data_IF_357357779175
#
_entry.id   IF_357357779175
#
_cell.length_a   1.000
_cell.length_b   1.000
_cell.length_c   1.000
_cell.angle_alpha   90.00
_cell.angle_beta   90.00
_cell.angle_gamma   90.00
#
_symmetry.space_group_name_H-M   'P 1'
#
loop_
_entity.id
_entity.type
_entity.pdbx_description
1 polymer ?
#
# COMPACT_ATOMS: atom_id res chain seq x y z
N UNK A 1 -8.57 4.99 -20.10
CA UNK A 1 -7.47 6.47 -20.91
C UNK A 1 -6.82 6.61 -19.74
N UNK A 2 -5.72 6.16 -20.09
CA UNK A 2 -3.97 6.78 -19.16
C UNK A 2 -4.00 8.66 -19.07
N UNK A 3 -4.49 8.96 -20.40
CA UNK A 3 -4.17 10.74 -19.98
C UNK A 3 -5.46 11.42 -19.71
N UNK A 4 -6.49 11.14 -19.85
CA UNK A 4 -7.83 11.20 -18.56
C UNK A 4 -7.77 11.29 -17.14
N UNK A 5 -6.92 10.09 -16.95
CA UNK A 5 -6.59 9.68 -15.30
C UNK A 5 -5.68 10.76 -14.91
N UNK A 6 -4.87 10.78 -15.68
CA UNK A 6 -3.30 11.45 -15.38
C UNK A 6 -3.99 13.41 -14.99
N UNK A 7 -4.72 13.70 -16.28
CA UNK A 7 -5.24 15.27 -16.18
C UNK A 7 -6.45 14.89 -15.53
N UNK A 8 -7.24 14.42 -14.68
CA UNK A 8 -7.99 14.40 -13.85
C UNK A 8 -7.66 14.37 -12.68
N UNK A 9 -6.81 13.28 -12.27
CA UNK A 9 -6.13 12.82 -11.05
C UNK A 9 -5.40 14.08 -10.23
N UNK A 10 -3.95 14.70 -11.47
CA UNK A 10 -2.88 14.92 -10.68
C UNK A 10 -3.51 16.68 -10.49
N UNK A 11 -4.46 17.17 -10.79
CA UNK A 11 -4.83 18.50 -10.54
C UNK A 11 -5.40 18.58 -8.82
N UNK A 12 -6.25 17.32 -8.43
CA UNK A 12 -6.23 16.97 -6.98
C UNK A 12 -5.10 16.75 -6.28
N UNK A 13 -4.22 15.90 -6.83
CA UNK A 13 -2.63 15.16 -6.55
C UNK A 13 -2.09 17.00 -6.17
N UNK A 14 -1.69 17.45 -6.87
CA UNK A 14 -1.11 19.00 -7.21
C UNK A 14 -0.98 19.91 -6.30
N UNK A 15 -2.83 20.22 -5.76
CA UNK A 15 -2.84 21.21 -4.70
C UNK A 15 -2.46 20.88 -2.95
N UNK A 16 -1.81 19.57 -3.38
CA UNK A 16 -1.35 18.97 -1.80
C UNK A 16 0.44 18.60 -1.89
N UNK A 17 0.93 18.98 -3.44
CA UNK A 17 2.30 19.14 -3.80
C UNK A 17 3.52 20.06 -2.78
N UNK A 18 2.99 21.02 -2.12
CA UNK A 18 3.62 21.92 -1.24
C UNK A 18 3.77 21.07 0.22
N UNK A 19 3.21 19.90 0.74
CA UNK A 19 3.19 19.36 1.57
C UNK A 19 3.40 17.96 1.95
N UNK A 20 3.61 17.09 0.77
CA UNK A 20 4.26 15.57 1.00
C UNK A 20 5.28 15.55 -0.18
N UNK A 21 5.95 14.54 -0.26
CA UNK A 21 6.39 13.74 -1.53
C UNK A 21 5.68 12.07 -1.46
N UNK A 22 5.17 12.06 -0.56
CA UNK A 22 3.88 10.82 -0.40
C UNK A 22 2.63 10.97 -0.57
N UNK A 23 1.94 9.68 -1.25
CA UNK A 23 0.85 10.19 -1.36
C UNK A 23 -0.03 8.68 -1.24
N UNK A 24 -1.07 8.29 -0.70
CA UNK A 24 -1.84 7.56 -0.91
C UNK A 24 -3.10 7.23 -1.83
N UNK A 25 -3.20 5.73 -2.34
CA UNK A 25 -4.19 5.58 -3.36
C UNK A 25 -5.69 5.31 -2.11
N UNK A 26 -6.35 6.03 -2.50
CA UNK A 26 -7.69 5.84 -2.12
C UNK A 26 -7.22 6.16 -0.51
N UNK A 27 -8.47 7.14 0.56
CA UNK A 27 -8.17 7.26 1.66
C UNK A 27 -9.49 6.55 2.13
N UNK A 28 -10.63 5.98 1.12
CA UNK A 28 -11.43 4.95 1.33
C UNK A 28 -11.98 4.03 0.22
N UNK A 29 -12.05 2.88 0.59
CA UNK A 29 -12.76 1.81 -0.40
C UNK A 29 -11.10 1.42 -1.38
N UNK A 30 -11.75 0.63 -2.76
CA UNK A 30 -10.52 -0.19 -2.84
C UNK A 30 -10.09 0.66 -4.42
N UNK A 31 -8.91 0.85 -4.42
CA UNK A 31 -8.30 1.52 -5.52
C UNK A 31 -7.92 0.74 -6.70
N UNK A 32 -8.13 -0.95 -6.62
CA UNK A 32 -7.67 -1.90 -7.59
C UNK A 32 -8.87 -2.26 -8.12
N UNK A 33 -10.17 -1.94 -8.76
CA UNK A 33 -11.53 -2.54 -9.31
C UNK A 33 -11.01 -3.87 -10.36
N UNK A 34 -10.60 -3.65 -11.33
CA UNK A 34 -10.17 -4.23 -12.59
C UNK A 34 -8.72 -4.32 -12.96
N UNK A 35 -8.49 -4.73 -13.97
CA UNK A 35 -6.85 -4.38 -14.41
C UNK A 35 -6.74 -3.03 -14.91
N UNK A 36 -7.81 -2.36 -15.87
CA UNK A 36 -7.49 -0.79 -16.33
C UNK A 36 -7.00 -0.06 -15.04
N UNK A 37 -7.23 -0.13 -13.39
CA UNK A 37 -6.98 0.47 -12.51
C UNK A 37 -5.00 0.13 -12.40
N UNK A 38 -4.95 -0.89 -12.61
CA UNK A 38 -3.55 -1.62 -12.54
C UNK A 38 -2.49 -0.55 -13.21
N UNK A 39 -3.21 -0.84 -14.59
CA UNK A 39 -2.64 0.28 -15.82
C UNK A 39 -2.47 1.80 -15.38
N UNK A 40 -3.70 2.30 -15.02
CA UNK A 40 -3.84 3.46 -14.78
C UNK A 40 -2.94 4.15 -13.05
N UNK A 41 -2.50 3.42 -12.21
CA UNK A 41 -2.00 3.14 -11.26
C UNK A 41 -0.42 3.29 -11.80
N UNK A 42 0.20 2.40 -12.63
CA UNK A 42 1.30 2.53 -12.93
C UNK A 42 1.61 3.61 -13.86
N UNK A 43 0.65 3.88 -15.04
CA UNK A 43 0.93 5.36 -16.08
C UNK A 43 0.91 6.71 -14.84
N UNK A 44 0.67 6.63 -13.29
CA UNK A 44 0.77 7.93 -12.57
C UNK A 44 2.11 7.69 -11.81
N UNK A 45 2.61 6.63 -11.23
CA UNK A 45 3.51 6.34 -10.79
C UNK A 45 4.84 6.58 -11.39
N UNK A 46 4.55 6.41 -12.80
CA UNK A 46 5.96 6.30 -13.80
C UNK A 46 6.03 8.01 -14.29
N UNK A 47 4.81 8.51 -14.26
CA UNK A 47 4.45 10.47 -14.54
C UNK A 47 5.36 10.85 -13.34
N UNK A 48 5.66 10.37 -11.85
CA UNK A 48 5.49 10.82 -10.86
C UNK A 48 6.77 10.47 -10.24
N UNK A 49 8.14 10.20 -10.72
CA UNK A 49 9.18 9.04 -10.34
C UNK A 49 9.32 9.51 -8.51
N UNK A 50 9.51 10.65 -8.33
CA UNK A 50 9.51 11.86 -7.07
C UNK A 50 8.61 11.79 -6.29
N UNK A 51 7.52 11.08 -6.30
CA UNK A 51 6.44 10.48 -5.35
C UNK A 51 6.45 9.13 -5.18
N UNK A 52 6.54 9.06 -3.66
CA UNK A 52 6.30 8.02 -3.20
C UNK A 52 4.61 7.73 -2.96
N UNK A 53 3.75 6.38 -3.26
CA UNK A 53 2.74 6.10 -3.54
C UNK A 53 2.62 4.82 -2.58
N UNK A 54 1.63 4.97 -2.06
CA UNK A 54 1.23 3.83 -0.79
C UNK A 54 0.08 3.01 -1.21
N UNK A 55 0.07 2.10 -1.60
CA UNK A 55 -1.33 1.45 -1.92
C UNK A 55 -1.37 0.46 -1.42
N UNK A 56 -2.69 0.22 -0.21
CA UNK A 56 -3.34 -0.33 0.50
C UNK A 56 -4.18 -1.23 -0.11
N UNK A 57 -4.61 -2.15 -0.40
CA UNK A 57 -5.45 -2.90 -1.30
C UNK A 57 -6.27 -4.63 -0.97
N UNK A 58 -7.27 -4.74 -1.54
CA UNK A 58 -7.30 -6.36 -1.10
C UNK A 58 -7.56 -6.90 -2.57
N UNK A 59 -7.43 -7.07 -3.64
CA UNK A 59 -7.61 -7.16 -5.11
C UNK A 59 -6.15 -8.39 -4.89
N UNK A 60 -5.37 -8.45 -4.04
CA UNK A 60 -4.95 -9.63 -4.45
C UNK A 60 -5.60 -10.84 -3.66
N UNK A 61 -7.07 -10.75 -3.34
CA UNK A 61 -7.84 -11.71 -2.92
C UNK A 61 -8.13 -12.27 -4.46
N UNK A 62 -8.20 -11.90 -5.56
CA UNK A 62 -8.60 -12.25 -6.99
C UNK A 62 -6.99 -12.27 -7.35
N UNK A 63 -6.88 -13.66 -8.00
CA UNK A 63 -5.37 -14.66 -8.40
C UNK A 63 -5.15 -13.50 -9.69
N UNK A 64 -6.17 -13.21 -10.56
CA UNK A 64 -5.98 -13.06 -11.87
C UNK A 64 -5.13 -10.96 -11.53
N UNK A 65 -6.17 -10.47 -10.86
CA UNK A 65 -5.26 -9.17 -10.47
C UNK A 65 -3.99 -9.44 -9.23
N UNK A 66 -4.06 -10.06 -8.89
CA UNK A 66 -2.63 -10.60 -7.70
C UNK A 66 -1.54 -10.58 -9.06
N UNK A 67 -1.94 -11.24 -10.12
CA UNK A 67 -0.19 -12.05 -10.54
C UNK A 67 -0.38 -10.62 -11.49
N UNK A 68 -1.16 -9.65 -11.94
CA UNK A 68 -0.97 -8.30 -12.44
C UNK A 68 -0.31 -7.17 -12.04
N UNK A 69 -1.14 -6.93 -10.78
CA UNK A 69 -0.13 -6.06 -9.61
C UNK A 69 1.30 -6.49 -9.41
N UNK A 70 1.66 -7.55 -9.62
CA UNK A 70 2.83 -8.56 -8.96
C UNK A 70 4.09 -7.82 -10.42
N UNK A 71 3.13 -8.12 -11.65
CA UNK A 71 3.68 -7.54 -12.59
C UNK A 71 4.11 -6.64 -13.31
N UNK A 72 3.14 -5.56 -13.11
CA UNK A 72 3.33 -4.08 -13.07
C UNK A 72 3.24 -2.97 -12.05
N UNK A 73 3.18 -3.42 -11.14
CA UNK A 73 3.40 -2.48 -9.94
C UNK A 73 4.57 -2.69 -8.91
N UNK A 74 4.52 -4.03 -8.86
CA UNK A 74 5.83 -4.53 -7.60
C UNK A 74 6.96 -3.95 -8.00
N UNK A 75 7.43 -4.10 -10.01
CA UNK A 75 9.20 -3.23 -9.87
C UNK A 75 9.20 -1.68 -9.61
N UNK A 76 8.32 -1.31 -9.73
CA UNK A 76 8.08 0.45 -9.37
C UNK A 76 8.60 1.07 -7.86
N UNK A 77 9.97 1.10 -8.14
CA UNK A 77 10.78 1.58 -6.65
C UNK A 77 9.47 2.64 -5.60
N UNK A 78 8.65 3.54 -6.49
CA UNK A 78 7.80 4.42 -5.70
C UNK A 78 6.38 4.51 -5.24
N UNK A 79 6.32 2.55 -5.29
CA UNK A 79 5.17 2.20 -5.00
C UNK A 79 5.66 1.19 -3.63
N UNK A 80 4.86 1.74 -2.56
CA UNK A 80 5.01 0.57 -1.30
C UNK A 80 3.48 -0.28 -1.66
N UNK A 81 3.52 -1.24 -2.05
CA UNK A 81 2.54 -2.23 -2.51
C UNK A 81 2.00 -3.01 -1.14
N UNK A 82 1.02 -2.63 -0.32
CA UNK A 82 0.13 -3.05 0.88
C UNK A 82 -0.88 -3.87 0.75
N UNK A 83 -0.80 -5.48 0.61
CA UNK A 83 -2.01 -6.59 1.07
C UNK A 83 -2.85 -6.02 2.36
N UNK A 84 -4.12 -5.49 2.34
CA UNK A 84 -5.05 -5.49 3.09
C UNK A 84 -5.07 -6.43 3.39
N UNK A 85 -5.00 -7.01 4.61
CA UNK A 85 -5.80 -8.61 6.27
C UNK A 85 -6.04 -7.75 6.85
N UNK A 86 -6.63 -8.72 7.84
CA UNK A 86 -7.98 -8.86 8.72
C UNK A 86 -7.77 -10.41 9.59
N UNK A 87 -8.52 -10.25 10.55
CA UNK A 87 -8.64 -11.64 11.77
C UNK A 87 -9.52 -12.92 10.54
N UNK A 88 -9.97 -12.66 9.36
CA UNK A 88 -9.96 -13.34 8.38
C UNK A 88 -9.53 -14.31 7.70
N UNK A 89 -8.17 -13.10 7.13
CA UNK A 89 -7.29 -14.06 6.41
C UNK A 89 -6.41 -15.15 6.84
N UNK A 90 -6.19 -16.31 6.11
CA UNK A 90 -6.02 -17.16 6.88
C UNK A 90 -4.47 -17.36 6.63
N UNK A 91 -3.69 -18.48 7.24
CA UNK A 91 -2.59 -18.50 7.49
C UNK A 91 -1.95 -18.65 6.45
N UNK A 92 -2.43 -19.41 5.63
CA UNK A 92 -1.52 -19.95 4.17
C UNK A 92 -1.72 -18.43 3.46
N UNK A 93 -2.69 -18.11 3.16
CA UNK A 93 -2.85 -16.39 2.18
C UNK A 93 -1.97 -15.54 2.98
N UNK A 94 -1.64 -15.67 4.10
CA UNK A 94 -0.39 -14.33 4.72
C UNK A 94 0.66 -14.59 4.54
N UNK A 95 1.37 -16.23 4.29
CA UNK A 95 2.35 -16.87 4.43
C UNK A 95 2.85 -16.79 2.81
N UNK A 96 1.75 -16.92 2.22
CA UNK A 96 1.93 -16.41 0.43
C UNK A 96 2.12 -15.41 0.31
N UNK A 97 1.73 -14.26 0.55
CA UNK A 97 1.92 -12.88 0.52
C UNK A 97 3.36 -12.28 0.54
N UNK A 98 3.83 -12.87 2.33
CA UNK A 98 4.78 -12.62 2.65
C UNK A 98 5.98 -13.00 1.29
N UNK A 99 5.89 -14.43 0.93
CA UNK A 99 6.74 -15.05 0.19
C UNK A 99 7.03 -14.51 -1.50
N UNK A 100 5.24 -13.85 -2.03
CA UNK A 100 5.70 -13.10 -3.05
C UNK A 100 6.01 -11.38 -2.87
N UNK A 101 6.71 -11.02 -1.63
CA UNK A 101 7.12 -9.70 -1.69
C UNK A 101 6.28 -9.06 -1.46
N UNK A 102 4.85 -9.58 -1.06
CA UNK A 102 3.80 -8.35 -0.40
C UNK A 102 4.16 -7.78 0.82
N UNK A 103 4.26 -5.89 1.21
CA UNK A 103 3.94 -6.22 2.67
C UNK A 103 2.81 -6.21 2.67
N UNK A 104 2.24 -6.28 4.10
CA UNK A 104 0.91 -6.83 4.76
C UNK A 104 0.85 -5.53 5.09
N UNK A 105 -0.69 -5.10 5.75
CA UNK A 105 -1.34 -4.34 6.50
C UNK A 105 -2.79 -4.71 7.30
N UNK A 106 -2.42 -5.65 8.67
CA UNK A 106 -3.07 -6.25 9.13
C UNK A 106 -4.22 -4.71 9.83
N UNK A 107 -5.51 -5.37 10.02
CA UNK A 107 -6.65 -4.31 10.28
C UNK A 107 -7.40 -5.11 11.35
N UNK A 108 -7.19 -4.91 12.30
CA UNK A 108 -8.39 -5.38 14.00
C UNK A 108 -7.29 -5.36 15.23
N UNK A 109 -7.62 -5.07 16.27
CA UNK A 109 -7.19 -5.57 17.76
C UNK A 109 -6.83 -6.90 18.11
N UNK A 110 -6.61 -7.68 17.08
CA UNK A 110 -6.12 -9.07 17.74
C UNK A 110 -4.94 -8.65 17.58
N UNK A 111 -3.81 -9.59 18.23
CA UNK A 111 -2.49 -9.94 18.29
C UNK A 111 -1.84 -10.44 16.77
N UNK A 112 -2.74 -9.97 16.23
CA UNK A 112 -2.17 -10.52 14.60
C UNK A 112 -1.92 -12.00 14.27
N UNK A 113 -0.96 -12.10 13.50
CA UNK A 113 -0.79 -13.52 12.86
C UNK A 113 0.64 -14.65 14.13
N UNK A 114 0.24 -14.74 15.15
CA UNK A 114 0.64 -15.54 16.43
C UNK A 114 2.04 -14.73 16.28
N UNK A 115 3.03 -15.82 15.84
CA UNK A 115 4.88 -14.87 16.31
C UNK A 115 5.66 -14.07 15.07
N UNK A 116 4.16 -13.74 14.25
CA UNK A 116 4.96 -12.61 13.09
C UNK A 116 4.89 -11.38 13.78
N UNK A 117 6.42 -10.86 13.57
CA UNK A 117 6.44 -9.38 14.53
C UNK A 117 5.73 -8.73 13.44
N UNK A 118 5.12 -7.74 13.63
CA UNK A 118 4.60 -6.65 13.09
C UNK A 118 5.00 -5.34 13.27
N UNK A 119 5.05 -4.53 12.78
CA UNK A 119 5.80 -2.92 12.98
C UNK A 119 4.03 -1.85 13.52
N UNK A 120 4.00 -2.01 14.56
CA UNK A 120 2.70 -0.82 15.20
C UNK A 120 2.81 0.11 14.33
N UNK A 121 1.46 0.77 13.54
CA UNK A 121 1.48 1.82 12.92
C UNK A 121 1.15 2.89 14.19
N UNK A 122 2.63 3.99 14.29
CA UNK A 122 2.79 5.23 14.66
C UNK A 122 1.33 6.02 14.96
N UNK A 123 0.39 5.78 13.85
CA UNK A 123 -0.86 6.54 13.72
C UNK A 123 -2.18 5.59 14.33
N UNK A 124 -2.12 4.80 14.58
CA UNK A 124 -2.42 4.13 15.51
C UNK A 124 -2.46 3.84 16.74
N UNK A 125 -2.05 3.40 17.17
CA UNK A 125 -1.11 2.87 18.44
C UNK A 125 -1.06 4.04 19.61
N UNK A 126 -1.97 4.05 20.78
CA UNK A 126 -1.79 4.95 21.62
C UNK A 126 -0.23 4.76 21.95
N UNK A 127 0.07 5.95 22.25
CA UNK A 127 2.09 6.46 22.77
C UNK A 127 3.02 6.14 21.76
N UNK A 128 2.71 5.87 20.30
CA UNK A 128 3.80 6.00 19.28
C UNK A 128 3.46 7.04 18.90
N UNK A 129 5.08 8.09 18.63
CA UNK A 129 5.41 8.86 18.14
C UNK A 129 5.44 8.86 16.67
N UNK A 130 4.24 9.40 15.85
CA UNK A 130 5.16 9.17 14.28
C UNK A 130 4.17 10.04 13.20
N UNK A 131 4.62 10.16 12.24
CA UNK A 131 3.85 10.66 10.90
C UNK A 131 4.09 9.98 9.67
N UNK A 132 2.85 10.02 8.93
CA UNK A 132 3.16 9.09 7.55
C UNK A 132 4.10 9.73 6.79
N UNK A 133 4.07 11.23 7.01
CA UNK A 133 5.34 11.74 6.22
C UNK A 133 6.70 11.79 6.22
N UNK A 134 7.10 11.08 7.52
CA UNK A 134 8.46 10.87 7.74
C UNK A 134 8.81 9.48 8.48
N UNK A 135 7.48 8.71 8.35
CA UNK A 135 7.64 7.21 8.71
C UNK A 135 8.76 6.30 7.60
N UNK A 136 10.25 5.47 7.97
CA UNK A 136 10.70 4.82 6.94
C UNK A 136 10.13 3.67 6.92
N UNK A 137 9.32 3.25 8.18
CA UNK A 137 9.27 1.66 8.05
C UNK A 137 7.58 1.31 7.77
N UNK A 138 7.04 0.30 8.08
CA UNK A 138 5.83 -0.43 8.19
C UNK A 138 5.11 -0.13 6.39
N UNK A 139 4.25 0.54 6.40
CA UNK A 139 3.74 0.22 5.02
C UNK A 139 4.28 1.10 3.97
N UNK A 140 4.98 1.73 3.97
CA UNK A 140 6.12 2.32 3.30
C UNK A 140 7.13 2.24 2.78
N UNK A 141 7.98 0.95 3.62
CA UNK A 141 9.69 0.36 3.64
C UNK A 141 9.69 -0.22 2.39
N UNK A 142 9.01 -0.45 1.33
CA UNK A 142 9.61 -0.88 -0.37
C UNK A 142 9.92 -0.18 -0.27
N UNK A 143 9.47 1.40 -0.74
CA UNK A 143 9.65 2.73 -1.31
C UNK A 143 10.17 3.50 -0.16
N UNK A 144 10.92 3.21 0.84
CA UNK A 144 11.88 4.24 1.72
C UNK A 144 12.87 3.30 1.81
N UNK A 145 12.65 2.18 2.26
CA UNK A 145 14.42 1.55 2.56
C UNK A 145 14.12 -0.13 1.66
N UNK A 146 13.11 0.01 0.12
CA UNK A 146 13.39 -1.39 -0.30
C UNK A 146 13.26 -2.86 0.07
N UNK A 147 12.60 -2.35 1.32
CA UNK A 147 12.72 -3.98 2.32
C UNK A 147 10.99 -3.79 2.39
N UNK A 148 10.68 -5.35 2.86
CA UNK A 148 8.89 -5.93 2.98
C UNK A 148 8.58 -5.40 4.36
N UNK A 149 7.77 -5.47 4.96
CA UNK A 149 7.28 -4.73 6.12
C UNK A 149 5.86 -5.39 6.89
N UNK A 150 5.47 -6.24 7.82
CA UNK A 150 3.96 -6.16 7.99
C UNK A 150 3.81 -5.25 8.96
N UNK A 151 2.65 -4.55 9.01
CA UNK A 151 2.58 -3.56 10.16
C UNK A 151 1.00 -3.92 10.10
N UNK A 152 1.08 -3.42 11.85
CA UNK A 152 0.06 -3.79 12.18
C UNK A 152 -1.15 -2.05 12.71
N UNK A 153 -2.17 -2.42 11.97
CA UNK A 153 -3.36 -1.11 12.77
C UNK A 153 -4.27 -1.64 12.97
N UNK A 154 -5.07 -0.88 14.50
CA UNK A 154 -5.70 -0.77 15.54
C UNK A 154 -7.24 -0.26 15.00
N UNK A 155 -7.59 -0.77 14.82
CA UNK A 155 -9.51 -0.55 14.61
C UNK A 155 -9.83 0.67 15.56
N UNK A 156 -10.39 1.84 15.33
CA UNK A 156 -10.98 2.95 16.20
C UNK A 156 -12.96 3.55 16.10
#
# INVERSE_FOLDING_TARGET
DVEWYVNNFKPFFERKKKQTKRRRFMTRGEAIKDMVDVYRIRAMARAEPNVIYWLPTRAWLNKALKALIELELMPLKNIALNASTDPTTTSEEYAMLQQDGWNTMFFGNDDGFGDVKMFPCPKTFKGIKGHCSICKGGCMSQATIGKRSDTHLIEH
#
